data_IF_570335104890
#
_entry.id   IF_570335104890
#
_cell.length_a   1.000
_cell.length_b   1.000
_cell.length_c   1.000
_cell.angle_alpha   90.00
_cell.angle_beta   90.00
_cell.angle_gamma   90.00
#
_symmetry.space_group_name_H-M   'P 1'
#
loop_
_entity.id
_entity.type
_entity.pdbx_description
1 polymer ?
#
# COMPACT_ATOMS: atom_id res chain seq x y z
N UNK A 1 21.46 -7.74 13.77
CA UNK A 1 21.11 -6.65 13.15
C UNK A 1 19.96 -6.12 14.07
N UNK A 2 20.25 -4.81 14.29
CA UNK A 2 20.31 -3.65 15.34
C UNK A 2 18.74 -3.37 15.16
N UNK A 3 17.67 -2.74 16.32
CA UNK A 3 16.54 -2.97 16.35
C UNK A 3 16.04 -1.52 15.45
N UNK A 4 17.52 -0.66 15.67
CA UNK A 4 17.27 0.19 14.58
C UNK A 4 16.95 0.07 13.14
N UNK A 5 18.18 -0.80 13.05
CA UNK A 5 17.89 -1.27 10.93
C UNK A 5 16.38 -2.30 11.13
N UNK A 6 16.32 -2.73 11.81
CA UNK A 6 14.66 -3.52 11.72
C UNK A 6 13.89 -2.88 11.31
N UNK A 7 13.72 -1.28 12.30
CA UNK A 7 12.66 -0.36 12.05
C UNK A 7 12.47 0.23 11.09
N UNK A 8 13.79 0.90 10.22
CA UNK A 8 13.86 1.25 8.95
C UNK A 8 13.25 0.23 7.84
N UNK A 9 13.77 -0.69 7.79
CA UNK A 9 13.28 -1.49 7.58
C UNK A 9 11.84 -1.86 7.35
N UNK A 10 11.10 -1.96 8.51
CA UNK A 10 9.81 -1.97 8.40
C UNK A 10 9.15 -1.04 7.36
N UNK A 11 9.60 0.58 8.01
CA UNK A 11 9.39 1.65 7.20
C UNK A 11 9.52 2.03 5.77
N UNK A 12 10.28 1.25 5.35
CA UNK A 12 10.89 0.84 3.61
C UNK A 12 9.46 0.41 3.54
N UNK A 13 9.43 -1.40 3.87
CA UNK A 13 7.77 -1.93 3.46
C UNK A 13 6.84 -1.32 3.77
N UNK A 14 6.58 -0.83 4.34
CA UNK A 14 5.49 0.28 4.79
C UNK A 14 5.08 1.32 3.39
N UNK A 15 6.49 2.19 3.33
CA UNK A 15 6.00 3.00 1.99
C UNK A 15 6.26 2.06 0.75
N UNK A 16 6.44 1.42 0.05
CA UNK A 16 6.36 0.19 -0.76
C UNK A 16 5.05 -0.07 -0.70
N UNK A 17 4.22 -0.48 0.41
CA UNK A 17 3.27 -1.28 0.20
C UNK A 17 1.74 -0.02 0.13
N UNK A 18 2.18 0.99 0.36
CA UNK A 18 1.56 2.25 -0.03
C UNK A 18 1.03 2.56 -1.28
N UNK A 19 2.60 2.14 -1.78
CA UNK A 19 2.91 2.76 -3.23
C UNK A 19 1.96 1.77 -4.10
N UNK A 20 1.66 0.47 -4.00
CA UNK A 20 1.16 0.01 -4.62
C UNK A 20 1.68 -0.79 -6.15
N UNK A 21 0.44 -0.59 -6.69
CA UNK A 21 1.24 -0.17 -8.29
C UNK A 21 2.30 0.41 -8.93
N UNK A 22 3.07 1.48 -7.81
CA UNK A 22 3.47 2.19 -7.76
C UNK A 22 3.01 3.82 -8.35
N UNK A 23 3.87 4.80 -8.99
CA UNK A 23 3.14 6.30 -8.81
C UNK A 23 2.64 6.51 -10.72
N UNK A 24 3.02 5.44 -11.44
CA UNK A 24 2.58 5.74 -12.59
C UNK A 24 1.07 4.85 -12.96
N UNK A 25 0.94 3.75 -11.95
CA UNK A 25 -0.31 3.27 -11.91
C UNK A 25 -1.38 4.05 -10.85
N UNK A 26 -1.01 4.19 -9.96
CA UNK A 26 -1.94 5.34 -9.26
C UNK A 26 -2.35 6.90 -10.10
N UNK A 27 -1.54 7.67 -11.21
CA UNK A 27 -1.42 7.83 -11.81
C UNK A 27 -2.86 8.24 -12.85
N UNK A 28 -2.34 6.68 -13.41
CA UNK A 28 -3.32 6.20 -14.60
C UNK A 28 -4.89 6.00 -14.38
N UNK A 29 -5.02 5.62 -12.58
CA UNK A 29 -6.14 5.80 -12.09
C UNK A 29 -6.53 6.68 -12.33
N UNK A 30 -6.37 7.86 -11.64
CA UNK A 30 -6.73 9.35 -11.63
C UNK A 30 -7.14 10.12 -13.00
N UNK A 31 -6.30 9.95 -14.08
CA UNK A 31 -6.17 10.26 -15.02
C UNK A 31 -7.71 9.91 -16.14
N UNK A 32 -7.90 8.57 -15.44
CA UNK A 32 -9.29 8.00 -15.85
C UNK A 32 -10.58 8.24 -15.29
N UNK A 33 -9.94 9.55 -14.50
CA UNK A 33 -11.22 9.60 -13.24
C UNK A 33 -12.14 8.97 -12.08
N UNK A 34 -10.68 8.13 -11.45
CA UNK A 34 -10.99 7.00 -10.45
C UNK A 34 -10.02 6.74 -9.58
N UNK A 35 -10.76 6.79 -8.05
CA UNK A 35 -10.13 6.86 -7.25
C UNK A 35 -9.15 5.32 -7.03
N UNK A 36 -8.04 5.10 -6.34
CA UNK A 36 -7.45 3.93 -6.21
C UNK A 36 -8.28 3.51 -4.93
N UNK A 37 -7.53 1.75 -5.07
CA UNK A 37 -8.36 1.26 -3.37
C UNK A 37 -8.41 1.65 -2.35
N UNK A 38 -6.94 2.41 -1.89
CA UNK A 38 -7.38 2.69 -0.68
C UNK A 38 -7.60 4.09 -0.36
N UNK A 39 -7.80 5.36 -1.31
CA UNK A 39 -8.85 6.34 -1.39
C UNK A 39 -10.17 6.02 -1.21
N UNK A 40 -10.81 4.83 -2.23
CA UNK A 40 -12.27 4.58 -1.76
C UNK A 40 -12.64 3.79 0.02
N UNK A 41 -11.68 3.36 0.19
CA UNK A 41 -11.78 3.01 1.74
C UNK A 41 -11.87 3.78 2.46
N UNK A 42 -10.62 5.66 2.00
CA UNK A 42 -10.73 5.99 2.98
C UNK A 42 -12.21 7.09 2.92
N UNK A 43 -12.57 6.74 1.65
CA UNK A 43 -14.26 7.75 1.46
C UNK A 43 -15.02 6.69 2.37
N UNK A 44 -14.88 5.94 2.37
CA UNK A 44 -16.42 5.07 2.93
C UNK A 44 -16.40 4.77 4.15
N UNK A 45 -15.19 4.67 4.85
CA UNK A 45 -15.00 4.33 6.12
C UNK A 45 -15.08 5.79 7.10
N UNK A 46 -15.56 5.67 8.16
CA UNK A 46 -15.15 6.88 9.00
C UNK A 46 -13.50 6.87 9.26
N UNK A 47 -13.16 8.68 9.87
CA UNK A 47 -11.85 8.53 9.45
C UNK A 47 -10.59 8.10 11.02
N UNK A 48 -9.93 7.50 10.39
CA UNK A 48 -9.16 6.71 11.12
C UNK A 48 -9.60 5.52 12.37
N UNK A 49 -10.78 4.65 11.50
CA UNK A 49 -11.45 3.68 12.04
C UNK A 49 -10.87 2.42 11.62
N UNK A 50 -9.91 2.56 10.07
CA UNK A 50 -9.49 1.86 8.96
C UNK A 50 -8.19 1.09 9.64
N UNK A 51 -8.53 -0.22 10.21
CA UNK A 51 -7.28 -1.15 10.07
C UNK A 51 -7.50 -1.91 9.74
N UNK A 52 -6.06 -2.30 8.79
CA UNK A 52 -5.50 -2.79 7.48
C UNK A 52 -4.63 -3.90 7.77
N UNK A 53 -4.78 -5.22 7.38
CA UNK A 53 -4.15 -6.63 7.61
C UNK A 53 -4.06 -7.34 6.58
N UNK A 54 -2.96 -8.01 6.73
CA UNK A 54 -2.28 -8.71 5.57
C UNK A 54 -0.97 -7.66 4.64
N UNK A 55 -0.78 -6.38 5.00
CA UNK A 55 -0.56 -5.36 4.31
C UNK A 55 0.77 -5.45 3.49
N UNK A 56 1.85 -6.99 3.72
CA UNK A 56 2.76 -7.03 3.37
C UNK A 56 2.88 -8.55 2.53
N UNK A 57 1.52 -8.79 2.68
CA UNK A 57 1.15 -10.18 1.73
C UNK A 57 1.77 -10.57 0.34
N UNK A 58 2.77 -11.13 -0.48
CA UNK A 58 2.99 -11.14 -1.67
C UNK A 58 2.70 -12.67 -2.01
N UNK A 59 1.88 -12.35 -3.40
CA UNK A 59 2.22 -13.45 -3.90
C UNK A 59 3.51 -15.03 -3.75
N UNK A 60 2.68 -16.34 -4.12
CA UNK A 60 3.71 -17.36 -3.76
C UNK A 60 4.05 -17.84 -4.79
N UNK A 61 3.42 -17.48 -5.98
CA UNK A 61 3.59 -18.32 -7.39
C UNK A 61 5.00 -17.50 -7.50
N UNK A 62 5.63 -18.72 -8.93
CA UNK A 62 6.99 -17.99 -9.58
C UNK A 62 6.54 -18.30 -10.94
N UNK A 63 5.97 -18.32 -11.64
CA UNK A 63 5.31 -17.96 -12.69
C UNK A 63 4.46 -17.26 -13.14
N UNK A 64 4.78 -16.11 -13.87
CA UNK A 64 4.28 -15.22 -14.39
C UNK A 64 4.35 -14.49 -15.80
#
# INVERSE_FOLDING_TARGET
MKIEDKLKHLEELDKQAQLGGGEKRIKAQHDKGRLTARERVDLLLDKGTFRETDKFVTHRCTDF
#
